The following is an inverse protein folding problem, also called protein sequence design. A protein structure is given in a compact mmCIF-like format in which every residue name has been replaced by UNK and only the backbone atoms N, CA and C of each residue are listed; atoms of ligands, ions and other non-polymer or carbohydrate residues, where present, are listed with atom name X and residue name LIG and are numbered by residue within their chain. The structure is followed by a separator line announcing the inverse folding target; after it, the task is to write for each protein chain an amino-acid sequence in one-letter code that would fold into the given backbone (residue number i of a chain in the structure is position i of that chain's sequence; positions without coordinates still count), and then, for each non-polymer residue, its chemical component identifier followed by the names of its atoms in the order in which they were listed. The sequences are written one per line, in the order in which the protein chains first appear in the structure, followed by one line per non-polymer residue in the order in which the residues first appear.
data_IF_167213337059
#
_entry.id   IF_167213337059
#
_cell.length_a   1.000
_cell.length_b   1.000
_cell.length_c   1.000
_cell.angle_alpha   90.00
_cell.angle_beta   90.00
_cell.angle_gamma   90.00
#
_symmetry.space_group_name_H-M   'P 1'
#
loop_
_entity.id
_entity.type
_entity.pdbx_description
1 polymer ?
#
# COMPACT_ATOMS: atom_id res chain seq x y z
N UNK A 1 6.16 46.61 37.70
CA UNK A 1 7.03 45.22 37.15
C UNK A 1 6.04 43.83 36.61
N UNK A 2 4.83 43.68 37.69
CA UNK A 2 3.99 42.78 37.71
C UNK A 2 3.37 42.71 36.43
N UNK A 3 2.95 44.14 35.83
CA UNK A 3 1.90 44.29 34.96
C UNK A 3 2.30 43.80 33.50
N UNK A 4 3.36 44.10 33.15
CA UNK A 4 4.08 43.79 32.24
C UNK A 4 3.86 42.21 32.15
N UNK A 5 4.49 41.39 33.22
CA UNK A 5 4.38 39.39 33.24
C UNK A 5 2.73 39.16 32.89
N UNK A 6 1.92 39.98 33.33
CA UNK A 6 0.29 39.61 33.54
C UNK A 6 0.15 39.55 31.99
N UNK A 7 0.50 41.15 31.24
CA UNK A 7 0.16 41.15 29.86
C UNK A 7 1.23 40.00 28.92
N UNK A 8 1.61 39.84 29.51
CA UNK A 8 2.28 38.61 28.93
C UNK A 8 2.06 37.17 28.95
N UNK A 9 1.59 36.87 30.15
CA UNK A 9 0.78 35.94 30.55
C UNK A 9 -0.49 35.41 30.03
N UNK A 10 -0.87 36.70 29.81
CA UNK A 10 -2.33 36.90 28.77
C UNK A 10 -2.40 36.47 27.60
N UNK A 11 -1.74 37.64 27.30
CA UNK A 11 -1.23 37.43 25.84
C UNK A 11 -0.67 35.86 24.56
N UNK A 12 -0.07 35.24 25.86
CA UNK A 12 0.26 33.96 25.82
C UNK A 12 -0.56 32.89 26.16
N UNK A 13 -1.75 32.87 26.77
CA UNK A 13 -3.00 32.12 26.65
C UNK A 13 -3.47 32.12 25.94
N UNK A 14 -4.29 33.78 25.44
CA UNK A 14 -5.31 33.94 24.67
C UNK A 14 -4.38 32.81 23.04
N UNK A 15 -2.69 33.99 22.89
CA UNK A 15 -2.13 32.90 21.66
C UNK A 15 -2.43 31.47 21.82
N UNK A 16 -2.25 30.66 22.67
CA UNK A 16 -2.01 28.89 23.62
C UNK A 16 -3.44 28.72 23.20
N UNK A 17 -4.79 29.63 23.17
CA UNK A 17 -6.15 28.86 22.85
C UNK A 17 -6.75 28.94 21.61
N UNK A 18 -5.97 29.72 20.80
CA UNK A 18 -6.01 30.23 18.75
C UNK A 18 -4.84 29.19 18.64
N UNK A 19 -4.20 28.92 19.01
CA UNK A 19 -2.77 28.34 18.18
C UNK A 19 -3.50 26.70 17.74
N UNK A 20 -3.27 26.76 16.30
CA UNK A 20 -3.40 25.34 15.72
C UNK A 20 -3.48 24.03 16.23
N UNK A 21 -4.42 22.94 16.78
CA UNK A 21 -4.25 22.02 17.74
C UNK A 21 -2.91 21.52 16.70
N UNK A 22 -1.68 20.55 17.85
CA UNK A 22 -0.45 20.20 17.30
C UNK A 22 -0.59 19.01 16.55
N UNK A 23 -2.30 18.30 16.38
CA UNK A 23 -2.57 17.18 15.15
C UNK A 23 -2.08 17.27 13.93
N UNK A 24 -0.90 16.26 13.83
CA UNK A 24 -0.63 16.65 12.30
C UNK A 24 1.10 17.26 12.06
N UNK A 25 1.78 18.18 13.50
CA UNK A 25 3.16 18.26 13.32
C UNK A 25 4.00 17.50 13.16
N UNK A 26 3.43 16.25 14.24
CA UNK A 26 4.60 15.07 14.14
C UNK A 26 4.83 14.22 13.11
N UNK A 27 3.49 14.54 11.98
CA UNK A 27 3.07 13.94 11.06
C UNK A 27 3.75 14.67 9.89
N UNK A 28 4.18 15.47 10.18
CA UNK A 28 4.92 16.41 9.05
C UNK A 28 6.23 16.46 9.30
N UNK A 29 6.99 16.51 10.15
CA UNK A 29 8.22 15.99 11.00
C UNK A 29 8.79 14.88 10.38
N UNK A 30 7.45 13.85 10.30
CA UNK A 30 8.13 12.51 9.66
C UNK A 30 8.15 12.22 8.32
N UNK A 31 7.17 12.90 7.61
CA UNK A 31 7.65 13.30 6.01
C UNK A 31 8.66 14.00 5.63
N UNK A 32 9.54 15.16 6.35
CA UNK A 32 10.71 15.77 5.94
C UNK A 32 11.73 14.28 6.65
N UNK A 33 11.78 13.69 7.95
CA UNK A 33 12.75 12.67 8.18
C UNK A 33 12.74 11.80 7.27
N UNK A 34 11.36 11.28 6.42
CA UNK A 34 10.84 10.00 5.37
C UNK A 34 12.43 10.94 4.51
N UNK A 35 11.80 11.49 3.61
CA UNK A 35 12.54 12.28 2.43
C UNK A 35 13.95 12.53 3.16
N UNK A 36 14.74 12.74 3.97
CA UNK A 36 15.94 12.71 4.24
C UNK A 36 16.62 11.81 4.17
N UNK A 37 15.65 10.78 4.96
CA UNK A 37 16.68 9.23 5.18
C UNK A 37 16.48 8.50 3.48
N UNK A 38 15.36 8.88 2.83
CA UNK A 38 15.80 8.28 1.24
C UNK A 38 16.54 8.98 0.35
N UNK A 39 16.72 10.29 0.91
CA UNK A 39 17.80 10.88 -0.27
C UNK A 39 19.51 11.02 0.47
N UNK A 40 19.61 10.18 1.84
CA UNK A 40 20.80 9.41 2.57
C UNK A 40 21.12 8.23 1.79
N UNK A 41 20.15 7.34 1.56
CA UNK A 41 20.64 5.78 0.98
C UNK A 41 21.08 5.79 -0.14
N UNK A 42 20.64 6.98 -1.59
CA UNK A 42 20.88 6.42 -2.69
C UNK A 42 22.47 7.26 -2.96
N UNK A 43 23.10 7.86 -1.81
CA UNK A 43 24.25 8.42 -1.83
C UNK A 43 25.54 7.33 -1.30
N UNK A 44 24.81 6.48 -0.70
CA UNK A 44 26.02 5.80 0.10
C UNK A 44 26.54 4.28 -0.33
N UNK A 45 26.32 4.08 -1.49
CA UNK A 45 26.96 2.68 -2.11
C UNK A 45 28.37 2.76 -2.84
N UNK A 46 28.56 4.46 -3.13
CA UNK A 46 29.95 4.28 -3.72
C UNK A 46 31.16 5.11 -2.84
N UNK A 47 31.51 4.26 -1.80
CA UNK A 47 32.97 4.36 -1.02
C UNK A 47 33.04 3.39 0.32
N UNK A 48 33.93 2.56 -0.12
CA UNK A 48 34.96 1.99 0.63
C UNK A 48 34.70 0.95 1.11
N UNK A 49 35.40 -0.19 1.17
CA UNK A 49 36.89 -0.53 1.24
C UNK A 49 36.94 -2.44 1.23
N UNK A 50 37.56 -3.13 0.78
CA UNK A 50 38.52 -4.26 1.08
C UNK A 50 38.60 -4.35 2.46
N UNK A 51 38.05 -5.43 3.46
CA UNK A 51 38.29 -6.49 4.30
C UNK A 51 38.36 -7.94 4.17
N UNK A 52 39.23 -8.26 3.41
CA UNK A 52 39.82 -9.33 3.91
C UNK A 52 39.64 -9.79 5.11
N UNK A 53 38.19 -11.08 5.14
CA UNK A 53 37.96 -11.98 6.70
C UNK A 53 37.87 -12.96 6.25
N UNK A 54 38.81 -14.06 6.87
CA UNK A 54 38.83 -15.41 6.25
C UNK A 54 37.87 -16.46 6.20
N UNK A 55 37.92 -17.08 5.19
CA UNK A 55 37.11 -18.45 5.39
C UNK A 55 36.95 -19.11 7.09
N UNK A 56 35.72 -18.76 7.39
CA UNK A 56 34.67 -20.02 8.42
C UNK A 56 34.26 -20.60 7.87
N UNK A 57 35.59 -21.81 7.49
CA UNK A 57 34.94 -23.43 7.17
C UNK A 57 33.98 -23.97 8.43
N UNK A 58 32.79 -23.99 8.20
CA UNK A 58 31.92 -24.84 9.01
C UNK A 58 32.31 -26.24 8.68
N UNK A 59 33.69 -26.63 9.54
CA UNK A 59 34.14 -27.82 10.06
C UNK A 59 32.77 -28.87 10.29
N UNK A 60 32.41 -29.86 9.88
CA UNK A 60 31.19 -30.71 9.86
C UNK A 60 31.79 -31.48 10.98
N UNK A 61 31.84 -31.91 11.52
CA UNK A 61 32.26 -33.17 12.76
C UNK A 61 30.87 -34.15 12.20
N UNK A 62 31.56 -35.33 12.06
CA UNK A 62 31.04 -36.35 11.97
C UNK A 62 30.62 -37.50 13.08
N UNK A 63 29.72 -37.51 14.05
CA UNK A 63 29.00 -38.07 14.97
C UNK A 63 29.02 -37.58 16.31
N UNK A 64 27.79 -38.05 17.08
CA UNK A 64 27.01 -38.05 17.75
C UNK A 64 25.45 -39.04 17.45
N UNK A 65 25.16 -40.01 17.43
CA UNK A 65 23.96 -40.47 17.57
C UNK A 65 23.29 -40.38 19.51
N UNK A 66 22.72 -39.51 19.03
CA UNK A 66 21.54 -39.68 20.41
C UNK A 66 20.16 -38.85 20.39
N UNK A 67 19.22 -40.00 19.99
CA UNK A 67 17.76 -39.64 19.80
C UNK A 67 17.24 -38.86 21.29
N UNK A 68 16.94 -37.42 20.86
CA UNK A 68 16.13 -36.74 21.94
C UNK A 68 15.18 -36.88 20.71
N UNK A 69 13.76 -37.16 21.36
CA UNK A 69 12.62 -37.09 20.26
C UNK A 69 12.17 -36.02 21.12
N UNK A 70 11.93 -34.87 20.46
CA UNK A 70 11.60 -33.39 20.64
C UNK A 70 9.73 -33.87 20.59
N UNK A 71 9.05 -33.28 21.24
CA UNK A 71 7.48 -33.53 20.81
C UNK A 71 7.23 -32.66 19.68
N UNK A 72 6.92 -33.58 18.41
CA UNK A 72 6.10 -32.76 17.19
C UNK A 72 4.90 -32.09 17.89
N UNK A 73 5.35 -31.00 17.88
CA UNK A 73 4.04 -29.83 17.87
C UNK A 73 3.37 -30.14 16.77
N UNK A 74 2.03 -30.62 16.49
CA UNK A 74 1.50 -30.36 15.11
C UNK A 74 1.73 -28.95 14.93
N UNK A 75 2.05 -29.16 13.55
CA UNK A 75 2.56 -27.80 12.85
C UNK A 75 0.86 -27.88 12.44
N UNK A 76 -0.59 -27.39 11.85
CA UNK A 76 -1.32 -27.19 11.86
C UNK A 76 -0.91 -25.92 10.02
N UNK A 77 -0.61 -26.97 9.32
CA UNK A 77 -0.65 -25.78 8.17
C UNK A 77 -2.36 -25.63 7.45
N UNK A 78 -2.60 -24.51 8.05
CA UNK A 78 -3.91 -24.07 7.72
C UNK A 78 -3.92 -23.76 6.42
N UNK A 79 -4.54 -24.32 5.78
CA UNK A 79 -4.79 -24.20 4.53
C UNK A 79 -5.55 -23.43 4.17
N UNK A 80 -5.04 -22.02 4.19
CA UNK A 80 -5.76 -20.77 4.26
C UNK A 80 -6.19 -20.80 2.58
N UNK A 81 -7.72 -21.35 2.40
CA UNK A 81 -8.39 -21.22 1.42
C UNK A 81 -9.29 -20.33 1.72
N UNK A 82 -8.92 -19.03 1.29
CA UNK A 82 -9.46 -17.29 1.34
C UNK A 82 -10.94 -17.66 0.54
N UNK A 83 -12.01 -18.04 1.17
CA UNK A 83 -13.15 -17.96 0.71
C UNK A 83 -13.48 -16.49 -0.45
N UNK A 84 -13.51 -17.03 -1.85
CA UNK A 84 -14.01 -15.68 -3.07
C UNK A 84 -15.03 -14.99 -2.40
N UNK A 85 -15.36 -15.33 -1.84
CA UNK A 85 -17.19 -14.69 -0.97
C UNK A 85 -16.99 -13.48 0.63
N UNK A 86 -15.57 -13.43 0.76
CA UNK A 86 -15.60 -12.85 1.93
C UNK A 86 -15.11 -11.34 1.65
N UNK A 87 -14.50 -10.14 2.64
CA UNK A 87 -14.01 -9.12 2.61
C UNK A 87 -12.31 -9.22 1.80
N UNK A 88 -12.61 -8.45 0.78
CA UNK A 88 -11.24 -7.75 0.51
C UNK A 88 -10.29 -6.62 1.42
N UNK A 89 -9.27 -7.12 1.45
CA UNK A 89 -8.56 -5.60 1.86
C UNK A 89 -7.90 -4.74 0.53
N UNK A 90 -8.51 -3.35 1.03
CA UNK A 90 -7.51 -2.15 0.25
C UNK A 90 -6.51 -1.49 0.73
N UNK A 91 -5.38 -1.23 0.32
CA UNK A 91 -4.62 -0.32 0.54
C UNK A 91 -3.68 0.35 0.14
N UNK A 92 -3.55 1.79 0.46
CA UNK A 92 -2.92 2.43 -0.14
C UNK A 92 -1.79 3.72 1.32
N UNK A 93 -0.79 3.39 0.23
CA UNK A 93 0.34 3.89 1.21
C UNK A 93 0.14 3.40 2.68
N UNK A 94 -0.19 4.12 4.11
CA UNK A 94 -0.34 4.03 4.94
C UNK A 94 -1.65 3.89 5.53
N UNK A 95 -2.33 3.67 4.80
CA UNK A 95 -4.03 3.21 4.62
C UNK A 95 -4.94 1.91 4.65
N UNK A 96 -5.30 1.36 5.11
CA UNK A 96 -6.15 -0.18 5.39
C UNK A 96 -7.64 -0.01 5.13
N UNK A 97 -8.24 -0.31 4.80
CA UNK A 97 -9.61 -0.80 4.90
C UNK A 97 -10.18 -2.90 4.16
N UNK A 98 -11.44 -2.82 4.81
CA UNK A 98 -12.09 -3.56 3.82
C UNK A 98 -12.87 -3.25 2.96
N UNK A 99 -13.47 -3.53 2.27
CA UNK A 99 -14.50 -3.97 0.95
C UNK A 99 -15.01 -5.13 0.65
N UNK A 100 -16.31 -5.32 -0.30
CA UNK A 100 -16.67 -6.54 -0.64
C UNK A 100 -16.13 -7.08 -2.01
N UNK A 101 -15.67 -8.82 -1.62
CA UNK A 101 -15.14 -8.64 -2.62
C UNK A 101 -15.32 -8.84 -4.07
N UNK A 102 -16.50 -8.28 -4.00
CA UNK A 102 -17.34 -8.10 -5.44
C UNK A 102 -16.68 -7.16 -5.91
N UNK A 103 -16.47 -6.20 -5.40
CA UNK A 103 -15.92 -4.67 -5.91
C UNK A 103 -14.73 -4.96 -6.77
N UNK A 104 -15.12 -4.15 -7.85
CA UNK A 104 -14.07 -3.99 -8.82
C UNK A 104 -12.97 -3.02 -8.56
N UNK A 105 -11.66 -3.18 -8.94
CA UNK A 105 -10.70 -2.40 -8.85
C UNK A 105 -10.41 -0.95 -9.83
N UNK A 106 -9.49 -0.10 -9.51
CA UNK A 106 -9.81 0.98 -10.47
C UNK A 106 -8.82 1.92 -10.54
N UNK A 107 -8.92 2.97 -11.30
CA UNK A 107 -8.04 4.12 -10.95
C UNK A 107 -9.43 5.16 -10.24
N UNK A 108 -8.97 6.38 -10.40
CA UNK A 108 -10.44 7.19 -9.96
C UNK A 108 -11.26 7.82 -11.01
N UNK A 109 -10.90 7.63 -12.23
CA UNK A 109 -11.99 7.71 -13.02
C UNK A 109 -12.43 6.49 -13.38
N UNK A 110 -12.19 5.02 -13.00
CA UNK A 110 -13.52 3.94 -12.84
C UNK A 110 -14.47 3.98 -12.10
N UNK A 111 -14.49 5.49 -11.15
CA UNK A 111 -15.31 5.89 -10.63
C UNK A 111 -16.45 6.45 -11.44
N UNK A 112 -15.73 7.35 -12.37
CA UNK A 112 -16.72 7.95 -13.77
C UNK A 112 -17.38 7.01 -14.46
N UNK A 113 -18.56 7.02 -14.31
CA UNK A 113 -19.51 5.90 -15.28
C UNK A 113 -20.09 6.57 -16.13
N UNK A 114 -20.21 5.88 -17.62
CA UNK A 114 -21.38 6.27 -18.76
C UNK A 114 -22.53 5.25 -18.73
N UNK A 115 -22.69 4.87 -17.85
CA UNK A 115 -23.70 3.94 -17.80
C UNK A 115 -24.99 5.33 -17.65
N UNK A 116 -26.41 4.48 -18.34
CA UNK A 116 -27.51 5.31 -17.88
C UNK A 116 -28.11 5.26 -17.30
N UNK A 117 -27.64 4.40 -16.14
CA UNK A 117 -28.20 4.57 -14.58
C UNK A 117 -26.88 4.36 -13.87
N UNK A 118 -25.90 5.02 -13.32
CA UNK A 118 -25.03 4.94 -12.32
C UNK A 118 -24.83 3.90 -11.47
N UNK A 119 -26.45 3.37 -10.55
CA UNK A 119 -26.30 2.74 -9.54
C UNK A 119 -26.34 1.24 -10.36
N UNK A 120 -26.15 0.97 -11.19
CA UNK A 120 -25.91 -0.50 -12.26
C UNK A 120 -24.54 -0.38 -12.34
N UNK A 121 -23.79 0.46 -12.55
CA UNK A 121 -22.38 -0.01 -12.22
C UNK A 121 -22.11 -0.47 -11.58
N UNK A 122 -21.08 -2.13 -11.26
CA UNK A 122 -20.54 -2.41 -10.99
C UNK A 122 -19.19 -1.71 -9.62
N UNK A 123 -19.34 -1.56 -8.09
CA UNK A 123 -18.75 -0.37 -7.31
C UNK A 123 -17.20 -0.88 -7.61
N UNK A 124 -16.65 -0.30 -7.76
CA UNK A 124 -15.44 -0.01 -8.05
C UNK A 124 -14.48 0.77 -6.51
N UNK A 125 -13.40 0.21 -6.35
CA UNK A 125 -12.20 1.17 -5.26
C UNK A 125 -10.82 2.39 -6.40
N UNK A 126 -11.27 3.07 -6.16
CA UNK A 126 -10.79 3.83 -7.27
C UNK A 126 -9.20 4.39 -6.11
N UNK A 127 -7.99 4.44 -6.51
CA UNK A 127 -7.22 4.72 -5.89
C UNK A 127 -6.06 5.88 -6.71
N UNK A 128 -5.47 6.58 -6.22
CA UNK A 128 -4.33 7.76 -6.91
C UNK A 128 -3.27 6.62 -7.50
N UNK A 129 -3.66 6.11 -8.73
CA UNK A 129 -2.59 6.18 -9.78
C UNK A 129 -2.11 7.13 -10.54
N UNK A 130 -0.85 7.07 -10.98
CA UNK A 130 -0.19 8.07 -12.22
C UNK A 130 -1.37 8.96 -12.47
N UNK A 131 -0.43 10.34 -12.15
CA UNK A 131 -1.24 11.61 -12.65
C UNK A 131 -2.69 11.32 -13.36
N UNK A 132 -3.45 11.45 -12.75
CA UNK A 132 -5.07 11.18 -12.86
C UNK A 132 -5.34 12.59 -12.95
N UNK A 133 -5.84 13.08 -14.43
CA UNK A 133 -6.57 14.46 -14.58
C UNK A 133 -7.70 14.52 -13.85
N UNK A 134 -7.85 15.67 -13.39
CA UNK A 134 -8.91 16.18 -12.50
C UNK A 134 -10.41 16.03 -13.48
N UNK A 135 -10.98 14.86 -13.94
CA UNK A 135 -12.32 14.72 -14.56
C UNK A 135 -13.26 14.96 -13.83
N UNK A 136 -13.94 16.17 -13.82
CA UNK A 136 -15.54 16.04 -13.38
C UNK A 136 -16.04 14.92 -13.82
N UNK A 137 -16.52 13.98 -12.99
CA UNK A 137 -16.93 12.65 -14.20
C UNK A 137 -18.59 13.28 -14.18
N UNK A 138 -19.19 12.68 -15.59
CA UNK A 138 -20.35 13.38 -16.51
C UNK A 138 -20.40 12.47 -16.88
N UNK A 139 -21.46 11.49 -17.27
CA UNK A 139 -23.53 12.05 -16.33
C UNK A 139 -23.18 11.93 -14.85
N UNK A 140 -21.97 11.52 -14.33
CA UNK A 140 -21.82 11.17 -12.60
C UNK A 140 -21.00 9.99 -12.33
N UNK A 141 -20.90 9.95 -10.86
CA UNK A 141 -20.21 8.91 -10.39
C UNK A 141 -20.82 7.48 -9.91
N UNK A 142 -20.35 6.59 -10.10
CA UNK A 142 -20.96 5.25 -9.32
C UNK A 142 -20.54 5.24 -8.09
N UNK A 143 -21.28 4.00 -7.56
CA UNK A 143 -20.89 3.14 -6.11
C UNK A 143 -19.22 2.89 -6.02
N UNK A 144 -18.90 2.81 -5.06
CA UNK A 144 -17.83 2.23 -4.58
C UNK A 144 -16.88 2.69 -3.60
N UNK A 145 -15.35 2.95 -3.80
CA UNK A 145 -14.37 3.44 -2.46
C UNK A 145 -13.71 4.70 -3.17
N UNK A 146 -13.11 5.60 -2.96
CA UNK A 146 -11.99 6.35 -3.32
C UNK A 146 -11.18 6.87 -2.31
N UNK A 147 -9.90 6.32 -2.14
CA UNK A 147 -8.39 6.66 -1.60
C UNK A 147 -8.25 8.29 -2.74
N UNK A 148 -7.66 8.79 -1.73
CA UNK A 148 -7.08 10.24 -2.65
C UNK A 148 -6.03 11.01 -1.05
N UNK A 149 -5.22 11.99 -1.47
CA UNK A 149 -4.62 12.66 -1.06
C UNK A 149 -5.88 13.67 -0.60
N UNK A 150 -5.86 14.40 0.84
CA UNK A 150 -6.39 14.88 1.97
C UNK A 150 -6.60 16.11 1.07
N UNK A 151 -7.49 16.73 0.78
CA UNK A 151 -7.39 18.66 0.63
C UNK A 151 -7.60 18.97 1.69
N UNK A 152 -6.93 19.79 2.41
CA UNK A 152 -6.63 20.69 3.90
C UNK A 152 -7.49 21.69 3.48
N UNK A 153 -8.48 22.21 2.45
CA UNK A 153 -9.59 23.41 2.11
C UNK A 153 -10.61 22.88 1.80
N UNK A 154 -10.69 21.52 1.94
CA UNK A 154 -12.51 20.63 1.40
C UNK A 154 -13.22 21.19 3.00
N UNK A 155 -14.55 21.21 2.96
CA UNK A 155 -15.51 21.36 3.97
C UNK A 155 -15.60 19.67 3.90
N UNK A 156 -15.57 19.28 5.04
CA UNK A 156 -15.86 17.76 5.34
C UNK A 156 -16.44 17.46 6.30
N UNK A 157 -17.54 16.58 6.06
CA UNK A 157 -18.43 16.31 7.66
C UNK A 157 -17.11 15.51 8.34
N UNK A 158 -17.41 15.06 9.70
CA UNK A 158 -16.32 15.02 10.82
C UNK A 158 -15.45 13.44 10.53
N UNK A 159 -14.58 13.17 10.09
CA UNK A 159 -13.85 11.59 9.67
C UNK A 159 -14.72 9.98 10.37
N UNK A 160 -14.99 9.79 9.94
CA UNK A 160 -16.27 8.41 10.56
C UNK A 160 -17.51 8.67 10.04
N UNK A 161 -17.93 10.05 9.91
CA UNK A 161 -19.42 10.75 9.19
C UNK A 161 -19.69 9.47 8.22
N UNK A 162 -21.58 8.79 8.36
CA UNK A 162 -22.09 8.56 7.01
C UNK A 162 -23.38 9.47 7.03
N UNK A 163 -23.56 9.89 6.13
CA UNK A 163 -24.61 10.71 5.87
C UNK A 163 -25.50 10.20 4.76
N UNK A 164 -26.88 10.50 4.51
CA UNK A 164 -27.39 10.58 3.30
C UNK A 164 -27.15 11.62 2.15
N UNK A 165 -26.85 11.18 0.96
CA UNK A 165 -26.43 12.63 -0.58
C UNK A 165 -27.86 12.98 -0.71
N UNK A 166 -27.57 14.42 -0.68
CA UNK A 166 -28.72 15.35 -1.36
C UNK A 166 -27.77 16.02 -2.16
N UNK A 167 -28.17 15.91 -3.71
CA UNK A 167 -27.78 16.66 -4.88
C UNK A 167 -27.93 17.97 -3.79
N UNK A 168 -27.23 19.02 -4.27
CA UNK A 168 -27.47 20.78 -4.24
C UNK A 168 -28.54 21.09 -5.13
N UNK A 169 -29.28 21.89 -4.69
CA UNK A 169 -30.35 22.31 -6.01
C UNK A 169 -29.74 23.42 -7.12
N UNK A 170 -30.24 22.60 -8.33
CA UNK A 170 -29.60 23.79 -9.52
C UNK A 170 -28.37 22.73 -10.02
N UNK A 171 -27.75 21.61 -9.16
CA UNK A 171 -26.47 20.90 -9.43
C UNK A 171 -26.98 19.42 -10.08
N UNK A 172 -25.92 18.90 -10.80
CA UNK A 172 -26.44 17.97 -11.34
C UNK A 172 -25.96 16.92 -10.16
N UNK A 173 -26.46 15.54 -10.25
CA UNK A 173 -26.10 15.02 -8.70
C UNK A 173 -24.92 14.21 -9.02
N UNK A 174 -23.94 14.73 -8.04
CA UNK A 174 -22.73 13.46 -8.22
C UNK A 174 -22.88 12.68 -8.21
N UNK A 175 -23.31 12.06 -7.45
CA UNK A 175 -23.81 10.39 -6.64
C UNK A 175 -25.15 9.51 -7.62
N UNK A 176 -25.24 8.75 -7.20
CA UNK A 176 -26.60 7.71 -7.36
C UNK A 176 -27.26 8.65 -6.35
N UNK A 177 -28.79 9.25 -6.84
CA UNK A 177 -30.10 9.18 -5.44
C UNK A 177 -30.40 8.13 -4.70
N UNK A 178 -30.27 9.09 -3.41
CA UNK A 178 -30.60 7.99 -2.00
C UNK A 178 -29.19 6.96 -1.43
N UNK A 179 -27.72 7.77 -2.31
CA UNK A 179 -27.06 6.87 -2.18
C UNK A 179 -26.57 7.42 -0.41
N UNK A 180 -25.60 6.47 0.37
CA UNK A 180 -25.25 6.86 1.47
C UNK A 180 -23.75 6.90 1.27
N UNK A 181 -23.06 8.31 1.54
CA UNK A 181 -21.83 8.68 1.54
C UNK A 181 -21.37 8.50 2.91
N UNK A 182 -19.92 8.44 2.98
CA UNK A 182 -18.92 8.35 4.48
C UNK A 182 -17.74 8.49 3.57
N UNK A 183 -16.98 9.28 4.57
CA UNK A 183 -15.89 9.95 4.68
C UNK A 183 -14.56 9.48 6.51
N UNK A 184 -13.78 8.62 5.62
CA UNK A 184 -12.59 8.99 6.80
C UNK A 184 -11.32 9.86 6.19
N UNK A 185 -10.70 10.42 6.82
CA UNK A 185 -9.51 10.75 6.96
C UNK A 185 -8.74 11.38 7.86
N UNK A 186 -7.50 11.45 7.63
CA UNK A 186 -6.18 11.74 8.52
C UNK A 186 -5.78 12.94 8.20
N UNK A 187 -4.68 13.39 8.56
CA UNK A 187 -3.81 15.06 8.23
C UNK A 187 -3.51 14.46 6.88
N UNK A 188 -3.74 13.47 6.08
CA UNK A 188 -2.93 13.51 4.83
C UNK A 188 -3.62 12.65 3.47
N UNK A 189 -4.72 11.15 4.10
CA UNK A 189 -5.16 10.78 3.35
C UNK A 189 -6.51 10.91 3.67
N UNK A 190 -7.84 10.68 1.96
CA UNK A 190 -8.93 10.57 2.72
C UNK A 190 -9.86 9.58 2.01
N UNK A 191 -10.23 8.87 2.51
CA UNK A 191 -11.05 7.36 1.49
C UNK A 191 -12.38 7.75 1.78
N UNK A 192 -13.40 8.15 0.75
CA UNK A 192 -14.65 9.11 0.33
C UNK A 192 -15.29 7.11 -0.12
N UNK A 193 -16.44 6.85 0.74
CA UNK A 193 -16.97 5.81 0.21
C UNK A 193 -18.70 5.68 -0.25
N UNK A 194 -19.32 5.10 -1.35
CA UNK A 194 -20.41 5.63 -1.51
C UNK A 194 -21.25 4.30 -1.94
N UNK A 195 -22.73 3.94 -0.77
CA UNK A 195 -23.11 2.85 -1.59
C UNK A 195 -24.49 3.01 -1.40
N UNK A 196 -25.28 2.27 -1.58
CA UNK A 196 -26.76 2.65 -1.71
C UNK A 196 -27.02 1.35 -0.14
N UNK A 197 -26.13 0.97 0.58
CA UNK A 197 -26.77 0.70 1.77
C UNK A 197 -25.98 1.35 2.94
N UNK A 198 -26.69 2.00 3.78
CA UNK A 198 -25.99 2.67 5.11
C UNK A 198 -25.16 1.91 5.87
N UNK A 199 -25.70 0.57 6.20
CA UNK A 199 -24.78 0.01 6.91
C UNK A 199 -23.52 -0.81 6.20
N UNK A 200 -23.49 -1.30 4.94
CA UNK A 200 -22.44 -1.24 4.31
C UNK A 200 -21.34 -0.35 4.25
N UNK A 201 -22.14 1.20 4.08
CA UNK A 201 -20.94 2.19 4.13
C UNK A 201 -20.11 2.57 5.57
N UNK A 202 -20.99 2.47 6.62
CA UNK A 202 -20.76 2.61 7.77
C UNK A 202 -19.58 1.26 8.04
N UNK A 203 -19.84 0.35 7.85
CA UNK A 203 -18.97 -1.13 7.76
C UNK A 203 -17.16 -0.61 7.41
N UNK A 204 -17.52 -0.47 5.93
CA UNK A 204 -16.54 0.04 5.19
C UNK A 204 -15.87 1.42 5.88
N UNK A 205 -16.58 2.30 6.19
CA UNK A 205 -15.66 3.53 6.64
C UNK A 205 -15.18 3.15 8.14
N UNK A 206 -15.90 2.20 8.81
CA UNK A 206 -15.63 2.08 10.13
C UNK A 206 -14.49 0.87 10.19
N UNK A 207 -13.66 0.28 9.06
CA UNK A 207 -12.61 -0.45 8.82
C UNK A 207 -11.49 0.36 8.52
N UNK A 208 -11.61 1.46 8.17
CA UNK A 208 -10.52 2.26 7.80
C UNK A 208 -9.50 2.52 8.94
N UNK A 209 -8.39 1.93 8.68
CA UNK A 209 -7.04 2.36 9.64
C UNK A 209 -5.68 2.53 9.52
N UNK A 210 -4.87 3.24 9.69
CA UNK A 210 -3.42 3.83 9.62
C UNK A 210 -2.49 2.62 9.76
N UNK A 211 -2.17 2.22 9.01
CA UNK A 211 -0.83 0.99 9.05
C UNK A 211 0.24 1.99 9.86
N UNK A 212 0.69 1.77 11.10
CA UNK A 212 1.88 2.15 11.48
C UNK A 212 3.00 1.79 11.02
N UNK A 213 4.22 2.58 11.02
CA UNK A 213 5.36 2.59 10.11
C UNK A 213 6.06 1.59 9.52
N UNK A 214 6.01 0.70 10.90
CA UNK A 214 6.80 -0.66 11.52
C UNK A 214 5.65 -1.70 11.75
N UNK A 215 4.15 -1.23 10.95
CA UNK A 215 3.35 -2.53 11.02
C UNK A 215 3.22 -2.90 9.50
N UNK A 216 1.87 -4.04 9.40
CA UNK A 216 1.66 -4.46 8.21
C UNK A 216 -0.09 -4.00 8.22
N UNK A 217 -0.41 -4.15 6.62
CA UNK A 217 -1.65 -4.45 6.61
C UNK A 217 -2.27 -5.93 6.56
N UNK A 218 -3.28 -6.02 6.31
CA UNK A 218 -3.78 -7.17 6.55
C UNK A 218 -3.17 -8.51 5.22
N UNK A 219 -2.96 -7.86 4.70
CA UNK A 219 -2.05 -8.79 3.69
C UNK A 219 -0.76 -9.26 4.14
N UNK A 220 -0.07 -8.35 5.25
CA UNK A 220 1.09 -8.44 5.25
C UNK A 220 2.31 -7.16 4.78
N UNK A 221 1.65 -6.79 4.00
CA UNK A 221 2.52 -5.94 3.45
C UNK A 221 3.00 -4.60 4.34
N UNK A 222 3.86 -3.97 4.17
CA UNK A 222 4.18 -2.87 4.99
C UNK A 222 4.21 -1.43 4.50
N UNK A 223 3.79 -0.35 5.21
CA UNK A 223 3.73 0.99 3.91
C UNK A 223 5.01 1.02 3.48
N UNK A 224 6.15 0.75 3.51
CA UNK A 224 7.15 1.16 2.58
C UNK A 224 8.12 0.46 2.43
N UNK A 225 8.78 0.63 1.17
CA UNK A 225 9.15 -0.88 0.26
C UNK A 225 10.59 -0.75 1.30
N UNK A 226 11.51 -0.34 1.83
CA UNK A 226 12.49 -0.24 2.92
C UNK A 226 12.18 -1.26 4.31
N UNK A 227 11.13 -1.56 4.36
CA UNK A 227 10.80 -2.18 5.45
C UNK A 227 10.14 -3.44 5.22
N UNK A 228 9.62 -3.62 3.97
CA UNK A 228 9.30 -4.66 3.16
C UNK A 228 10.46 -5.57 2.94
N UNK A 229 12.21 -4.74 2.41
CA UNK A 229 12.86 -5.39 2.60
C UNK A 229 13.89 -5.81 3.91
N UNK A 230 13.56 -4.90 4.38
CA UNK A 230 14.17 -5.37 6.43
C UNK A 230 13.08 -6.56 6.89
N UNK A 231 12.00 -6.98 5.87
CA UNK A 231 11.04 -8.02 6.82
C UNK A 231 11.46 -9.24 6.81
N UNK A 232 11.32 -10.11 7.55
CA UNK A 232 11.91 -11.08 8.32
C UNK A 232 10.82 -12.54 8.28
N UNK A 233 11.17 -13.95 8.00
CA UNK A 233 10.04 -14.56 7.96
C UNK A 233 9.23 -14.69 9.47
N UNK A 234 8.18 -14.85 9.28
CA UNK A 234 6.75 -15.27 10.17
C UNK A 234 6.70 -16.66 10.76
N UNK A 235 6.91 -17.23 9.75
CA UNK A 235 6.75 -18.92 9.67
C UNK A 235 5.32 -19.16 8.94
N UNK A 236 4.51 -18.23 8.10
CA UNK A 236 3.62 -18.25 7.66
C UNK A 236 3.61 -18.96 6.24
N UNK A 237 3.19 -20.00 5.56
CA UNK A 237 3.21 -20.56 4.44
C UNK A 237 2.68 -19.55 3.24
N UNK A 238 2.22 -18.42 3.41
CA UNK A 238 1.66 -17.19 2.87
C UNK A 238 2.74 -16.13 1.89
N UNK A 239 1.91 -16.25 0.51
CA UNK A 239 2.68 -15.52 -0.42
C UNK A 239 2.69 -14.23 -0.37
N UNK A 240 2.86 -13.06 -0.19
CA UNK A 240 2.54 -11.20 -0.34
C UNK A 240 2.90 -10.64 -1.34
N UNK A 241 2.14 -10.18 -2.41
CA UNK A 241 2.74 -9.15 -3.62
C UNK A 241 2.47 -7.70 -2.75
N UNK A 242 3.44 -7.18 -2.75
CA UNK A 242 3.34 -5.66 -2.13
C UNK A 242 3.95 -4.62 -3.44
N UNK A 243 3.14 -3.79 -3.85
CA UNK A 243 3.67 -2.77 -4.90
C UNK A 243 3.83 -1.30 -4.21
N UNK A 244 4.91 -0.66 -4.84
CA UNK A 244 4.94 0.37 -4.28
C UNK A 244 5.37 1.29 -4.85
N UNK A 245 4.81 2.62 -5.00
CA UNK A 245 5.11 3.99 -6.17
C UNK A 245 6.45 4.26 -6.25
N UNK A 246 6.60 5.50 -7.08
CA UNK A 246 8.34 5.78 -7.22
C UNK A 246 8.50 7.11 -5.54
N UNK A 247 8.17 6.60 -4.86
CA UNK A 247 8.42 7.35 -3.36
C UNK A 247 8.25 6.27 -2.72
N UNK A 248 8.16 5.29 -2.79
CA UNK A 248 8.60 3.93 -2.20
C UNK A 248 7.45 3.44 -1.41
N UNK A 249 6.15 4.57 -1.31
CA UNK A 249 5.05 4.45 -0.33
C UNK A 249 3.90 3.55 -1.12
N UNK A 250 3.11 2.10 -0.41
CA UNK A 250 2.69 1.32 -0.43
C UNK A 250 1.54 1.69 -1.56
N UNK A 251 1.57 1.06 -2.84
CA UNK A 251 0.38 1.49 -3.71
C UNK A 251 -0.64 0.67 -3.61
N UNK A 252 -0.33 -0.88 -3.79
CA UNK A 252 -1.22 -1.88 -3.04
C UNK A 252 -0.67 -3.05 -2.40
N UNK A 253 -1.65 -3.94 -1.94
CA UNK A 253 -0.97 -5.05 -1.62
C UNK A 253 -1.97 -6.38 -1.81
N UNK A 254 -1.42 -7.50 -2.11
CA UNK A 254 -2.26 -8.55 -1.93
C UNK A 254 -1.78 -10.04 -1.42
N UNK A 255 -2.57 -11.00 -0.78
CA UNK A 255 -1.95 -11.89 -0.07
C UNK A 255 -2.70 -12.89 -1.44
N UNK A 256 -1.48 -14.20 -2.12
CA UNK A 256 -1.80 -15.14 -2.62
C UNK A 256 -2.84 -16.04 -2.41
N UNK A 257 -3.20 -16.68 -2.83
CA UNK A 257 -4.22 -18.20 -2.96
C UNK A 257 -2.59 -18.87 -2.93
N UNK A 258 -2.93 -20.14 -2.29
CA UNK A 258 -1.74 -20.87 -2.38
C UNK A 258 -1.42 -21.32 -3.70
N UNK A 259 -2.31 -21.62 -5.11
CA UNK A 259 -2.31 -22.25 -6.23
C UNK A 259 -1.88 -20.97 -6.90
N UNK A 260 -2.76 -19.65 -6.42
CA UNK A 260 -1.18 -18.96 -7.63
C UNK A 260 -0.02 -18.47 -6.71
N UNK A 261 0.17 -18.63 -5.41
CA UNK A 261 1.56 -18.29 -4.74
C UNK A 261 2.55 -19.36 -5.27
N UNK A 262 2.32 -20.60 -5.63
CA UNK A 262 2.69 -21.88 -6.07
C UNK A 262 2.85 -21.29 -7.93
N UNK A 263 2.06 -21.13 -8.29
CA UNK A 263 2.54 -20.43 -9.85
C UNK A 263 3.33 -19.28 -9.53
N UNK A 264 3.21 -18.32 -8.71
CA UNK A 264 4.12 -17.35 -8.97
C UNK A 264 5.58 -17.49 -8.79
N UNK A 265 5.54 -18.17 -7.88
CA UNK A 265 6.79 -19.18 -7.19
C UNK A 265 7.30 -19.94 -8.24
N UNK A 266 7.14 -20.63 -9.21
CA UNK A 266 7.26 -21.38 -10.34
C UNK A 266 7.87 -20.08 -11.44
N UNK A 267 6.98 -18.99 -11.50
CA UNK A 267 7.06 -18.17 -12.89
C UNK A 267 8.40 -17.21 -12.40
N UNK A 268 8.88 -17.35 -11.26
CA UNK A 268 10.27 -16.32 -10.65
C UNK A 268 11.67 -17.62 -10.58
N UNK A 269 11.40 -18.77 -10.73
CA UNK A 269 11.98 -19.97 -10.55
C UNK A 269 12.75 -20.11 -11.70
N UNK A 270 11.81 -19.91 -12.87
CA UNK A 270 11.77 -20.24 -14.02
C UNK A 270 12.17 -19.31 -15.12
N UNK A 271 12.35 -17.81 -14.41
CA UNK A 271 12.44 -16.43 -14.88
C UNK A 271 14.17 -16.36 -15.87
N UNK A 272 14.06 -16.50 -16.92
CA UNK A 272 15.85 -16.26 -17.44
C UNK A 272 16.39 -15.50 -17.13
N UNK A 273 17.87 -15.76 -16.58
CA UNK A 273 19.07 -15.01 -16.76
C UNK A 273 18.80 -13.85 -17.49
N UNK A 274 18.98 -12.80 -16.81
CA UNK A 274 19.70 -11.10 -17.63
C UNK A 274 20.51 -11.48 -18.35
N UNK A 275 20.31 -11.55 -19.58
CA UNK A 275 21.79 -11.80 -20.52
C UNK A 275 22.60 -10.50 -21.24
N UNK A 276 22.01 -9.16 -20.92
CA UNK A 276 21.83 -7.87 -21.55
C UNK A 276 22.20 -6.95 -20.61
N UNK A 277 23.11 -6.83 -20.49
CA UNK A 277 23.36 -5.28 -19.40
C UNK A 277 23.38 -3.57 -20.06
N UNK A 278 22.52 -2.86 -19.54
CA UNK A 278 21.75 -2.24 -19.85
C UNK A 278 22.61 -1.08 -19.29
N UNK A 279 23.19 0.16 -19.91
CA UNK A 279 23.50 1.53 -19.18
C UNK A 279 22.29 2.37 -19.11
N UNK A 280 21.96 2.29 -17.73
CA UNK A 280 20.94 3.11 -17.40
C UNK A 280 21.03 3.87 -16.72
N UNK A 281 20.41 5.03 -16.61
CA UNK A 281 20.78 6.80 -16.08
C UNK A 281 20.51 6.60 -14.47
N UNK A 282 20.70 6.95 -13.41
CA UNK A 282 20.28 6.76 -11.92
C UNK A 282 19.45 7.51 -11.60
N UNK A 283 19.27 8.85 -12.20
CA UNK A 283 18.53 9.99 -12.30
C UNK A 283 16.93 9.60 -12.43
N UNK A 284 16.67 8.47 -13.41
CA UNK A 284 15.24 8.76 -13.72
C UNK A 284 14.13 8.05 -12.82
N UNK A 285 13.25 8.65 -12.15
CA UNK A 285 12.28 7.94 -11.54
C UNK A 285 11.71 6.30 -11.66
N UNK A 286 12.11 5.20 -10.43
CA UNK A 286 11.75 3.83 -11.21
C UNK A 286 10.38 3.93 -10.87
N UNK A 287 10.04 2.93 -12.25
CA UNK A 287 8.46 2.98 -12.11
C UNK A 287 7.91 1.89 -11.03
N UNK A 288 6.86 2.31 -10.58
CA UNK A 288 6.24 1.10 -9.36
C UNK A 288 7.13 -0.34 -9.19
N UNK A 289 7.44 -0.40 -8.36
CA UNK A 289 7.96 -1.97 -7.60
C UNK A 289 7.34 -2.74 -6.71
N UNK A 290 7.67 -3.71 -7.26
CA UNK A 290 6.99 -4.97 -6.26
C UNK A 290 8.08 -5.89 -5.74
N UNK A 291 7.49 -6.00 -4.01
CA UNK A 291 8.34 -6.76 -3.41
C UNK A 291 7.41 -8.11 -3.14
N UNK A 292 8.36 -9.43 -3.21
CA UNK A 292 7.33 -10.43 -2.85
C UNK A 292 8.02 -10.81 -1.39
N UNK A 293 7.07 -11.44 -0.44
CA UNK A 293 7.14 -11.38 0.84
C UNK A 293 6.87 -13.16 0.48
N UNK A 294 7.79 -13.99 1.10
CA UNK A 294 7.38 -15.31 1.12
C UNK A 294 7.22 -15.82 2.68
N UNK A 295 6.33 -16.08 3.48
CA UNK A 295 6.22 -16.11 4.86
C UNK A 295 6.58 -14.61 5.34
N UNK A 296 5.78 -14.18 4.91
CA UNK A 296 6.22 -12.73 6.05
C UNK A 296 7.97 -12.12 5.15
N UNK A 297 8.88 -13.10 5.03
CA UNK A 297 10.36 -12.58 4.70
C UNK A 297 10.45 -11.71 2.83
N UNK A 298 10.91 -10.92 3.05
CA UNK A 298 11.58 -10.54 1.97
C UNK A 298 12.13 -11.32 1.13
N UNK A 299 12.07 -12.13 -0.05
CA UNK A 299 12.29 -12.40 -1.16
C UNK A 299 13.17 -12.23 -2.08
N UNK A 300 12.19 -11.38 -2.90
CA UNK A 300 12.27 -10.90 -4.12
C UNK A 300 12.01 -9.04 -4.27
N UNK A 301 12.52 -8.61 -5.35
CA UNK A 301 11.88 -7.01 -5.88
C UNK A 301 11.58 -7.52 -7.25
N UNK A 302 10.66 -7.18 -7.76
CA UNK A 302 10.30 -7.47 -9.19
C UNK A 302 9.98 -6.02 -9.95
N UNK A 303 10.66 -5.31 -10.77
CA UNK A 303 10.19 -4.07 -11.55
C UNK A 303 9.67 -4.10 -12.83
N UNK A 304 8.88 -3.25 -13.09
CA UNK A 304 8.45 -3.31 -13.97
C UNK A 304 7.60 -1.89 -14.88
N UNK A 305 7.41 -1.84 -15.96
CA UNK A 305 7.11 -0.45 -16.72
C UNK A 305 7.94 0.66 -16.86
N UNK A 306 9.42 0.12 -16.52
CA UNK A 306 10.59 1.14 -16.47
C UNK A 306 10.47 1.72 -18.04
N UNK A 307 10.96 3.10 -17.98
CA UNK A 307 10.99 3.65 -19.75
C UNK A 307 12.85 2.53 -20.10
N UNK A 308 14.17 3.00 -18.77
CA UNK A 308 15.27 1.95 -19.38
C UNK A 308 14.64 0.04 -19.45
N UNK A 309 14.85 -0.08 -20.28
CA UNK A 309 14.39 -1.56 -20.00
C UNK A 309 16.04 -2.38 -19.50
N UNK A 310 16.68 -2.22 -19.11
CA UNK A 310 17.41 -2.94 -17.76
C UNK A 310 16.93 -2.14 -16.59
N UNK A 311 16.07 -1.81 -16.35
CA UNK A 311 15.47 -1.42 -15.04
C UNK A 311 14.66 -2.39 -14.47
N UNK A 312 13.97 -3.02 -16.01
CA UNK A 312 12.82 -4.28 -16.25
C UNK A 312 13.55 -5.28 -15.72
N UNK A 313 13.10 -5.93 -14.19
CA UNK A 313 13.96 -7.08 -14.01
C UNK A 313 13.71 -7.85 -12.57
N UNK A 314 13.76 -9.16 -12.24
CA UNK A 314 13.60 -9.93 -10.89
C UNK A 314 14.96 -9.87 -10.17
N UNK A 315 14.84 -8.95 -9.07
CA UNK A 315 16.32 -9.14 -8.55
C UNK A 315 16.00 -9.88 -7.52
N UNK A 316 17.11 -10.51 -7.27
CA UNK A 316 17.50 -11.87 -6.22
C UNK A 316 18.73 -11.36 -5.52
N UNK A 317 18.90 -11.74 -4.26
CA UNK A 317 20.32 -11.84 -3.36
C UNK A 317 21.51 -12.92 -4.53
N UNK A 318 20.88 -13.69 -5.16
CA UNK A 318 21.54 -14.66 -6.12
C UNK A 318 21.94 -14.49 -7.46
N UNK A 319 21.33 -13.16 -7.81
CA UNK A 319 21.33 -12.30 -9.33
C UNK A 319 19.97 -11.69 -10.01
N UNK A 320 20.19 -11.55 -11.17
CA UNK A 320 19.42 -10.56 -11.39
C UNK A 320 17.99 -11.45 -12.97
N UNK A 321 16.86 -11.67 -13.31
CA UNK A 321 16.63 -12.64 -13.96
C UNK A 321 15.73 -11.51 -14.53
N UNK A 322 15.35 -11.63 -16.19
CA UNK A 322 14.14 -10.74 -16.93
C UNK A 322 12.91 -11.14 -16.41
N UNK A 323 12.17 -10.31 -16.02
CA UNK A 323 10.42 -10.43 -15.86
C UNK A 323 9.23 -11.04 -17.11
N UNK A 324 9.48 -12.16 -17.16
CA UNK A 324 8.34 -12.50 -18.67
C UNK A 324 7.21 -11.73 -18.46
N UNK A 325 6.92 -11.82 -19.46
CA UNK A 325 5.18 -11.07 -19.72
C UNK A 325 4.19 -11.99 -18.60
N UNK A 326 4.52 -13.46 -18.40
CA UNK A 326 3.68 -14.02 -17.91
C UNK A 326 3.75 -13.69 -16.05
N UNK A 327 4.88 -13.64 -15.73
CA UNK A 327 5.50 -13.08 -14.19
C UNK A 327 4.42 -11.60 -13.86
N UNK A 328 4.75 -10.52 -15.02
CA UNK A 328 4.25 -9.32 -15.01
C UNK A 328 2.75 -9.52 -14.54
N UNK A 329 2.19 -9.97 -15.49
CA UNK A 329 0.59 -10.21 -15.25
C UNK A 329 0.02 -11.03 -14.33
N UNK A 330 0.96 -12.23 -13.53
CA UNK A 330 0.63 -12.86 -12.36
C UNK A 330 1.11 -11.96 -10.97
N UNK A 331 1.87 -10.82 -11.30
CA UNK A 331 1.90 -10.01 -10.19
C UNK A 331 0.88 -8.88 -9.95
N UNK A 332 0.82 -8.31 -11.59
CA UNK A 332 -0.30 -7.42 -11.49
C UNK A 332 -1.87 -7.73 -10.77
N UNK A 333 -2.71 -6.67 -10.51
CA UNK A 333 -3.60 -7.04 -10.02
C UNK A 333 -4.84 -7.88 -10.78
N UNK A 334 -5.42 -8.22 -10.85
CA UNK A 334 -6.44 -8.97 -11.85
C UNK A 334 -7.35 -7.61 -11.87
N UNK A 335 -7.53 -7.11 -13.21
CA UNK A 335 -8.87 -6.06 -13.82
C UNK A 335 -9.85 -7.14 -14.05
N UNK A 336 -10.76 -7.19 -12.71
CA UNK A 336 -11.92 -7.98 -12.66
C UNK A 336 -13.25 -7.24 -14.14
#
# INVERSE_FOLDING_TARGET
MTEFEDTLRDTLRGRAAEAPRAEGLAGGARRRLRRRRTAMATAGVVAAVVVVAPFLVWDRDPGSNDVATDPTSPTASATSTVPDDGPRTESWHDVTFEVPGEWGVGNPTAWCTNAAEPAAATPTVGRPSDVTPMIACSPGQGYGAIIEPRDPEGYFPASGDVWRYQAPEGFDALYPDRSWVGIWYDADVAVTVVTPDRALTEQVVGSVRVVEADGADDNGCPPMLGFAEASKADGSDSLSVCRYDDSDDLEWSRRLSAADATRVRDLLASAPERSIDYDCPTEEPDPGRFAVLDGGAYAIAVVTGASCPGRNGVFRADGEREVTPELAAALERPTS
#
